data_IF_090134374519
#
_entry.id   IF_090134374519
#
_cell.length_a   1.000
_cell.length_b   1.000
_cell.length_c   1.000
_cell.angle_alpha   90.00
_cell.angle_beta   90.00
_cell.angle_gamma   90.00
#
_symmetry.space_group_name_H-M   'P 1'
#
loop_
_entity.id
_entity.type
_entity.pdbx_description
1 polymer ?
#
# COMPACT_ATOMS: atom_id res chain seq x y z
N UNK A 1 -14.63 -13.24 18.60
CA UNK A 1 -13.31 -12.49 17.85
C UNK A 1 -13.57 -11.89 16.59
N UNK A 2 -12.65 -10.96 16.26
CA UNK A 2 -12.90 -10.21 15.09
C UNK A 2 -11.26 -10.28 14.31
N UNK A 3 -11.60 -10.44 13.09
CA UNK A 3 -10.22 -10.08 12.37
C UNK A 3 -10.25 -8.58 11.77
N UNK A 4 -9.03 -7.66 11.73
CA UNK A 4 -9.10 -6.41 11.64
C UNK A 4 -7.83 -6.00 10.09
N UNK A 5 -8.31 -5.47 9.35
CA UNK A 5 -7.64 -5.26 7.83
C UNK A 5 -7.61 -3.90 7.61
N UNK A 6 -6.71 -3.20 7.25
CA UNK A 6 -7.22 -2.22 7.11
C UNK A 6 -5.30 -1.90 5.77
N UNK A 7 -5.48 -0.31 5.20
CA UNK A 7 -4.45 -0.01 4.36
C UNK A 7 -3.53 1.49 5.33
N UNK A 8 -2.56 1.29 5.15
CA UNK A 8 -1.84 2.21 6.23
C UNK A 8 -1.97 3.43 5.58
N UNK A 9 -1.70 3.17 4.20
CA UNK A 9 -2.06 4.96 3.64
C UNK A 9 -3.26 4.86 3.37
N UNK A 10 -3.99 4.57 3.09
CA UNK A 10 -5.84 5.11 3.36
C UNK A 10 -6.96 4.66 4.09
N UNK A 11 -5.80 4.47 5.17
CA UNK A 11 -6.38 4.66 6.51
C UNK A 11 -7.73 5.47 7.08
N UNK A 12 -7.16 6.88 6.94
CA UNK A 12 -7.79 8.23 7.45
C UNK A 12 -8.98 8.41 6.01
N UNK A 13 -8.47 7.79 4.91
CA UNK A 13 -9.72 7.44 3.78
C UNK A 13 -10.74 6.74 3.96
N UNK A 14 -10.91 5.91 4.63
CA UNK A 14 -12.08 4.63 5.07
C UNK A 14 -11.46 3.31 4.16
N UNK A 15 -9.77 3.23 4.28
CA UNK A 15 -9.62 1.71 4.18
C UNK A 15 -9.07 1.06 5.29
N UNK A 16 -10.04 0.76 5.93
CA UNK A 16 -10.19 -0.31 7.04
C UNK A 16 -11.53 -0.70 7.60
N UNK A 17 -11.79 -2.46 7.10
CA UNK A 17 -12.64 -3.21 7.83
C UNK A 17 -12.49 -4.38 8.45
N UNK A 18 -12.92 -5.08 8.57
CA UNK A 18 -13.03 -6.35 9.29
C UNK A 18 -13.85 -7.39 8.73
N UNK A 19 -13.76 -8.75 9.38
CA UNK A 19 -13.99 -10.07 9.05
C UNK A 19 -14.38 -10.58 10.33
N UNK A 20 -15.30 -12.20 10.51
CA UNK A 20 -15.32 -13.10 11.90
C UNK A 20 -13.78 -14.06 11.44
N UNK A 21 -13.36 -14.37 10.08
CA UNK A 21 -12.57 -14.69 9.81
C UNK A 21 -11.03 -14.28 9.02
N UNK A 22 -10.19 -14.52 9.33
CA UNK A 22 -8.60 -13.30 8.32
C UNK A 22 -9.31 -14.05 6.98
N UNK A 23 -9.45 -14.49 6.88
CA UNK A 23 -10.02 -14.73 4.54
C UNK A 23 -10.84 -13.69 4.48
N UNK A 24 -11.49 -13.72 5.43
CA UNK A 24 -13.09 -12.52 5.15
C UNK A 24 -12.39 -11.04 5.15
N UNK A 25 -11.68 -10.95 6.18
CA UNK A 25 -11.34 -9.21 6.35
C UNK A 25 -10.27 -8.92 4.85
N UNK A 26 -9.72 -9.89 4.76
CA UNK A 26 -8.62 -9.43 3.92
C UNK A 26 -9.41 -9.39 2.25
N UNK A 27 -10.48 -10.15 2.34
CA UNK A 27 -12.01 -10.01 0.99
C UNK A 27 -12.18 -8.91 1.42
N UNK A 28 -12.70 -8.49 2.24
CA UNK A 28 -13.59 -7.00 2.57
C UNK A 28 -12.69 -5.86 2.35
N UNK A 29 -11.41 -5.57 2.59
CA UNK A 29 -10.24 -4.95 2.62
C UNK A 29 -10.20 -4.52 0.99
N UNK A 30 -10.21 -5.46 0.13
CA UNK A 30 -9.91 -5.54 -1.28
C UNK A 30 -11.11 -4.86 -1.35
N UNK A 31 -12.33 -4.97 -1.53
CA UNK A 31 -13.50 -4.17 -1.98
C UNK A 31 -14.04 -2.95 -1.24
N UNK A 32 -13.31 -2.67 -0.05
CA UNK A 32 -13.04 -1.64 0.04
C UNK A 32 -11.56 -0.49 -0.29
N UNK A 33 -10.87 -0.97 -0.49
CA UNK A 33 -10.02 -0.46 -1.36
C UNK A 33 -10.16 0.66 -2.32
N UNK A 34 -11.18 -0.41 -3.14
CA UNK A 34 -11.48 -0.27 -4.59
C UNK A 34 -12.24 1.00 -4.53
N UNK A 35 -13.87 0.85 -3.86
CA UNK A 35 -14.20 1.99 -3.34
C UNK A 35 -13.54 3.30 -2.88
N UNK A 36 -12.78 3.02 -2.55
CA UNK A 36 -12.06 4.21 -1.48
C UNK A 36 -11.11 5.08 -2.65
N UNK A 37 -10.76 4.12 -3.39
CA UNK A 37 -9.74 4.72 -4.98
C UNK A 37 -10.70 5.26 -5.82
N UNK A 38 -11.78 4.77 -6.35
CA UNK A 38 -12.90 4.96 -7.24
C UNK A 38 -13.58 6.55 -6.57
N UNK A 39 -13.33 6.65 -5.73
CA UNK A 39 -13.81 8.19 -4.54
C UNK A 39 -12.85 9.18 -5.40
N UNK A 40 -11.87 8.67 -4.58
CA UNK A 40 -10.91 9.64 -4.99
C UNK A 40 -10.31 9.86 -6.02
N UNK A 41 -10.79 9.00 -7.00
CA UNK A 41 -10.81 9.66 -8.71
C UNK A 41 -11.57 10.64 -8.80
N UNK A 42 -13.13 10.12 -8.97
CA UNK A 42 -14.21 10.95 -9.00
C UNK A 42 -13.70 12.63 -8.47
N UNK A 43 -13.15 12.26 -7.39
CA UNK A 43 -13.05 13.56 -6.77
C UNK A 43 -11.97 14.49 -7.10
N UNK A 44 -11.34 14.20 -8.13
CA UNK A 44 -9.74 14.61 -8.75
C UNK A 44 -8.80 14.93 -7.43
N UNK A 45 -8.79 13.60 -6.81
CA UNK A 45 -7.59 13.40 -5.54
C UNK A 45 -6.64 12.53 -5.87
N UNK A 46 -5.06 12.77 -5.54
CA UNK A 46 -4.23 11.81 -6.08
C UNK A 46 -4.52 10.88 -5.16
N UNK A 47 -4.32 9.58 -5.69
CA UNK A 47 -3.85 8.35 -5.37
C UNK A 47 -2.82 8.35 -4.91
N UNK A 48 -2.56 8.07 -3.15
CA UNK A 48 -1.00 7.64 -2.75
C UNK A 48 -0.33 6.49 -3.21
N UNK A 49 0.49 6.95 -4.21
CA UNK A 49 1.73 6.28 -4.01
C UNK A 49 2.35 5.91 -3.16
N UNK A 50 2.88 4.65 -2.77
CA UNK A 50 3.68 3.90 -2.01
C UNK A 50 5.55 5.11 -2.75
N UNK A 51 5.45 6.52 -2.19
CA UNK A 51 6.43 7.29 -2.39
C UNK A 51 7.91 6.13 -1.88
N UNK A 52 8.44 5.57 -2.51
CA UNK A 52 10.08 5.11 -2.50
C UNK A 52 10.52 6.61 -2.51
N UNK A 53 10.96 7.41 -1.75
CA UNK A 53 11.80 8.23 -1.24
C UNK A 53 13.15 7.61 -1.43
N UNK A 54 13.55 7.92 -2.79
CA UNK A 54 14.70 7.67 -3.47
C UNK A 54 15.30 9.27 -3.19
N UNK A 55 16.29 8.88 -2.08
CA UNK A 55 16.97 9.86 -1.66
C UNK A 55 17.96 9.95 -2.92
N UNK A 56 18.40 11.00 -4.03
CA UNK A 56 18.79 11.25 -4.74
C UNK A 56 20.19 11.54 -3.96
N UNK A 57 21.26 10.64 -3.17
CA UNK A 57 22.33 10.86 -2.51
C UNK A 57 23.08 10.26 -2.26
N UNK A 58 22.69 8.42 -2.55
CA UNK A 58 23.01 7.36 -2.16
C UNK A 58 24.21 6.88 -3.70
N UNK A 59 25.19 7.52 -3.38
CA UNK A 59 26.41 6.76 -4.22
C UNK A 59 26.44 5.38 -3.96
N UNK A 60 25.83 4.72 -4.49
CA UNK A 60 25.49 3.04 -4.80
C UNK A 60 27.08 2.93 -5.90
N UNK A 61 27.51 2.01 -4.68
CA UNK A 61 28.15 1.28 -5.77
C UNK A 61 28.02 0.25 -6.10
N UNK A 62 29.11 -0.52 -7.49
CA UNK A 62 28.58 -1.68 -8.05
C UNK A 62 28.55 -3.47 -6.86
N UNK A 63 29.29 -3.11 -5.96
CA UNK A 63 29.08 -4.35 -5.19
C UNK A 63 27.72 -4.33 -4.13
N UNK A 64 27.09 -2.98 -3.98
CA UNK A 64 25.98 -2.87 -3.17
C UNK A 64 24.67 -3.23 -4.14
N UNK A 65 24.91 -3.20 -5.22
CA UNK A 65 24.03 -3.47 -6.54
C UNK A 65 24.03 -5.34 -6.62
N UNK A 66 24.85 -5.79 -6.53
CA UNK A 66 25.48 -6.75 -6.79
C UNK A 66 25.21 -7.59 -5.57
N UNK A 67 25.45 -7.28 -4.15
CA UNK A 67 24.63 -7.75 -2.97
C UNK A 67 22.85 -7.57 -3.04
N UNK A 68 22.54 -6.67 -3.42
CA UNK A 68 21.34 -6.56 -3.58
C UNK A 68 20.11 -7.20 -4.73
N UNK A 69 21.20 -8.05 -5.21
CA UNK A 69 20.83 -9.30 -6.68
C UNK A 69 20.15 -8.23 -7.61
N UNK A 70 19.85 -6.70 -7.82
CA UNK A 70 19.60 -5.98 -8.82
C UNK A 70 21.05 -6.46 -10.28
N UNK A 71 22.15 -6.26 -9.68
CA UNK A 71 23.40 -6.98 -11.06
C UNK A 71 23.59 -7.88 -10.88
N UNK A 72 23.76 -8.68 -11.96
CA UNK A 72 24.68 -10.43 -11.91
C UNK A 72 25.70 -10.24 -12.20
#
# INVERSE_FOLDING_TARGET
DKWIAYSPLLKEKGGATWGYTKEEALKNINEVLEMVVESMIGDGETIPELEIMIEDQAKWTEDDLIRLGLLK
#
